data_IF_736724499118
#
_entry.id   IF_736724499118
#
_cell.length_a   1.000
_cell.length_b   1.000
_cell.length_c   1.000
_cell.angle_alpha   90.00
_cell.angle_beta   90.00
_cell.angle_gamma   90.00
#
_symmetry.space_group_name_H-M   'P 1'
#
loop_
_entity.id
_entity.type
_entity.pdbx_description
1 polymer ?
#
# COMPACT_ATOMS: atom_id res chain seq x y z
N UNK A 1 6.37 -9.16 -10.02
CA UNK A 1 5.75 -8.71 -9.00
C UNK A 1 5.72 -10.08 -8.04
N UNK A 2 6.34 -10.09 -7.28
CA UNK A 2 5.62 -10.84 -5.50
C UNK A 2 5.40 -10.65 -4.57
N UNK A 3 4.68 -11.74 -4.53
CA UNK A 3 3.42 -11.48 -2.95
C UNK A 3 3.99 -12.88 -1.81
N UNK A 4 4.46 -11.77 -1.03
CA UNK A 4 4.79 -12.50 0.67
C UNK A 4 4.30 -11.81 1.80
N UNK A 5 3.98 -13.10 2.55
CA UNK A 5 2.95 -12.48 3.83
C UNK A 5 3.50 -12.41 4.82
N UNK A 6 3.72 -11.40 5.49
CA UNK A 6 4.67 -10.78 6.88
C UNK A 6 3.95 -10.24 7.58
N UNK A 7 3.75 -11.01 9.10
CA UNK A 7 3.39 -10.22 10.62
C UNK A 7 1.51 -9.88 10.11
N UNK A 8 0.95 -10.88 9.41
CA UNK A 8 0.02 -10.72 9.03
C UNK A 8 -0.80 -9.69 8.03
N UNK A 9 0.58 -9.23 7.49
CA UNK A 9 0.34 -8.39 6.08
C UNK A 9 0.74 -8.74 4.68
N UNK A 10 0.00 -8.52 3.91
CA UNK A 10 0.56 -8.76 2.42
C UNK A 10 1.69 -8.12 2.18
N UNK A 11 3.08 -8.25 1.54
CA UNK A 11 3.82 -7.64 0.99
C UNK A 11 3.50 -7.61 -0.66
N UNK A 12 3.39 -6.98 -1.54
CA UNK A 12 3.43 -6.63 -2.97
C UNK A 12 4.56 -6.24 -3.44
N UNK A 13 5.73 -6.84 -4.07
CA UNK A 13 6.51 -5.83 -4.94
C UNK A 13 6.33 -5.98 -6.74
N UNK A 14 6.44 -4.87 -6.70
CA UNK A 14 6.23 -4.49 -8.23
C UNK A 14 7.79 -3.94 -8.77
N UNK A 15 8.15 -5.07 -9.36
CA UNK A 15 9.74 -5.01 -10.02
C UNK A 15 9.37 -4.08 -11.41
N UNK A 16 10.82 -3.51 -12.16
CA UNK A 16 10.68 -2.58 -13.81
C UNK A 16 10.04 -3.40 -14.48
N UNK A 17 9.41 -4.27 -14.38
CA UNK A 17 8.75 -5.31 -15.17
C UNK A 17 7.46 -5.43 -15.46
N UNK A 18 6.79 -5.51 -14.26
CA UNK A 18 5.44 -5.09 -14.15
C UNK A 18 4.57 -3.47 -13.29
N UNK A 19 3.34 -3.36 -13.94
CA UNK A 19 3.06 -1.98 -13.80
C UNK A 19 1.55 -2.49 -12.71
N UNK A 20 0.94 -0.85 -12.06
CA UNK A 20 0.40 -0.96 -11.25
C UNK A 20 -1.21 -1.03 -11.66
N UNK A 21 -1.32 -1.25 -13.11
CA UNK A 21 -2.49 -1.81 -13.67
C UNK A 21 -2.78 -3.21 -14.29
N UNK A 22 -1.39 -4.01 -13.64
CA UNK A 22 -1.48 -5.42 -14.19
C UNK A 22 -2.89 -6.05 -13.29
N UNK A 23 -3.70 -7.15 -14.54
CA UNK A 23 -4.45 -7.73 -13.71
C UNK A 23 -3.96 -8.80 -12.49
N UNK A 24 -3.31 -9.54 -12.38
CA UNK A 24 -1.79 -10.04 -11.36
C UNK A 24 -2.26 -9.27 -9.95
N UNK A 25 -1.64 -7.80 -10.17
CA UNK A 25 -2.34 -7.03 -8.70
C UNK A 25 -3.82 -6.69 -8.40
N UNK A 26 -5.02 -6.76 -9.42
CA UNK A 26 -6.02 -6.50 -9.11
C UNK A 26 -6.79 -8.10 -8.43
N UNK A 27 -6.43 -9.08 -8.92
CA UNK A 27 -6.43 -10.29 -8.55
C UNK A 27 -6.02 -10.99 -7.07
N UNK A 28 -4.80 -10.39 -6.84
CA UNK A 28 -4.24 -10.47 -5.78
C UNK A 28 -4.85 -9.30 -4.74
N UNK A 29 -5.35 -8.18 -4.98
CA UNK A 29 -5.97 -7.08 -3.82
C UNK A 29 -6.80 -7.68 -4.04
N UNK A 30 -7.92 -8.53 -4.37
CA UNK A 30 -9.00 -9.33 -4.43
C UNK A 30 -9.09 -10.33 -3.10
N UNK A 31 -7.92 -11.09 -3.53
CA UNK A 31 -7.50 -12.59 -2.92
C UNK A 31 -7.65 -12.06 -1.62
N UNK A 32 -6.73 -11.03 -1.46
CA UNK A 32 -6.21 -10.46 -0.01
C UNK A 32 -6.88 -9.20 0.58
N UNK A 33 -8.46 -9.10 0.27
CA UNK A 33 -8.62 -7.85 0.86
C UNK A 33 -9.12 -7.79 1.93
N UNK A 34 -9.37 -8.64 2.87
CA UNK A 34 -8.99 -8.58 4.93
C UNK A 34 -8.07 -8.88 5.58
N UNK A 35 -6.73 -8.63 4.36
CA UNK A 35 -5.38 -7.60 4.80
C UNK A 35 -4.42 -6.46 4.32
N UNK A 36 -4.31 -6.27 5.92
CA UNK A 36 -3.40 -4.65 4.90
C UNK A 36 -2.70 -5.49 4.26
N UNK A 37 -2.37 -4.54 3.40
CA UNK A 37 -1.24 -4.50 2.41
C UNK A 37 -0.04 -3.32 2.00
N UNK A 38 1.06 -4.03 2.22
CA UNK A 38 2.27 -3.06 1.72
C UNK A 38 2.75 -3.22 0.58
N UNK A 39 2.43 -2.08 -0.18
CA UNK A 39 2.88 -2.30 -1.46
C UNK A 39 4.58 -1.88 -2.16
N UNK A 40 5.64 -2.64 -2.00
CA UNK A 40 6.46 -1.95 -2.22
C UNK A 40 7.01 -1.54 -4.28
N UNK A 41 7.17 -0.52 -4.32
CA UNK A 41 7.29 0.13 -6.02
C UNK A 41 8.78 0.47 -5.92
N UNK A 42 9.53 -0.06 -7.20
CA UNK A 42 10.90 0.69 -7.82
C UNK A 42 10.74 1.36 -8.80
N UNK A 43 9.53 2.04 -9.03
CA UNK A 43 9.30 2.87 -9.88
C UNK A 43 9.76 5.00 -9.18
N UNK A 44 10.33 5.51 -10.07
CA UNK A 44 10.81 6.81 -10.09
C UNK A 44 9.82 7.59 -9.74
N UNK A 45 8.98 7.49 -10.38
CA UNK A 45 7.50 8.68 -10.52
C UNK A 45 6.42 7.61 -10.93
N UNK A 46 5.18 8.25 -10.10
CA UNK A 46 3.59 7.78 -9.96
C UNK A 46 2.70 8.80 -11.07
N UNK A 47 2.52 8.13 -12.26
CA UNK A 47 1.70 9.09 -12.61
C UNK A 47 0.48 9.06 -12.00
N UNK A 48 -0.55 10.41 -12.57
CA UNK A 48 -2.38 11.17 -12.08
C UNK A 48 -2.71 9.89 -11.82
N UNK A 49 -2.59 8.81 -13.18
CA UNK A 49 -3.75 8.14 -12.98
C UNK A 49 -3.00 6.63 -11.84
N UNK A 50 -1.85 6.29 -11.86
CA UNK A 50 -1.86 5.33 -10.56
C UNK A 50 -1.83 5.72 -9.02
N UNK A 51 -1.65 7.19 -9.14
CA UNK A 51 -1.69 7.72 -7.84
C UNK A 51 -3.19 7.97 -7.69
N UNK A 52 -3.69 8.37 -8.41
CA UNK A 52 -5.54 8.11 -8.02
C UNK A 52 -5.69 6.80 -7.84
N UNK A 53 -5.49 6.02 -8.56
CA UNK A 53 -5.44 4.08 -8.40
C UNK A 53 -5.04 4.00 -7.12
N UNK A 54 -3.87 4.13 -6.82
CA UNK A 54 -3.29 4.02 -4.91
C UNK A 54 -4.33 4.76 -4.17
N UNK A 55 -4.94 5.92 -4.06
CA UNK A 55 -5.63 6.76 -3.30
C UNK A 55 -7.01 6.05 -3.19
N UNK A 56 -7.27 5.77 -4.07
CA UNK A 56 -8.62 4.77 -3.75
C UNK A 56 -8.53 3.22 -3.50
N UNK A 57 -7.57 2.96 -4.13
CA UNK A 57 -7.34 1.43 -3.26
C UNK A 57 -7.01 1.79 -1.65
N UNK A 58 -6.62 2.74 -1.19
CA UNK A 58 -6.13 3.04 0.21
C UNK A 58 -7.33 3.30 1.09
N UNK A 59 -8.33 4.17 0.46
CA UNK A 59 -9.97 4.49 1.12
C UNK A 59 -10.89 3.01 0.86
N UNK A 60 -10.38 1.73 0.22
CA UNK A 60 -11.14 1.13 -0.23
C UNK A 60 -10.63 -0.08 1.03
N UNK A 61 -9.13 0.16 1.50
CA UNK A 61 -9.00 -0.96 2.31
C UNK A 61 -9.28 -0.31 3.89
N UNK A 62 -8.97 1.28 3.97
CA UNK A 62 -9.70 1.87 5.10
C UNK A 62 -11.01 1.69 5.94
N UNK A 63 -11.99 1.09 4.26
CA UNK A 63 -13.28 0.70 4.55
C UNK A 63 -13.73 -0.43 5.16
N UNK A 64 -12.56 -1.32 4.63
CA UNK A 64 -12.79 -2.72 4.70
C UNK A 64 -11.77 -3.42 6.53
N UNK A 65 -12.12 -1.89 7.53
CA UNK A 65 -10.95 -1.88 8.51
C UNK A 65 -9.33 -2.53 8.24
N UNK A 66 -8.66 -2.29 6.95
CA UNK A 66 -7.29 -2.88 7.00
C UNK A 66 -6.66 -1.41 6.88
N UNK A 67 -5.19 -1.77 6.36
CA UNK A 67 -4.08 -0.60 6.29
C UNK A 67 -3.80 -0.75 4.62
N UNK A 68 -3.57 0.28 3.70
CA UNK A 68 -2.23 0.65 2.85
C UNK A 68 -1.31 1.33 2.88
N UNK A 69 0.11 0.97 2.21
CA UNK A 69 1.08 1.50 2.55
C UNK A 69 1.75 1.19 1.42
N UNK A 70 2.44 2.22 1.06
CA UNK A 70 2.89 2.39 -0.37
C UNK A 70 4.81 2.74 0.29
N UNK A 71 5.40 1.91 0.06
CA UNK A 71 7.10 1.97 -0.06
C UNK A 71 7.82 2.28 -1.01
N UNK A 72 8.13 3.17 -1.18
CA UNK A 72 9.46 3.57 -2.06
C UNK A 72 10.69 4.88 -1.79
N UNK A 73 11.54 4.55 -2.01
CA UNK A 73 12.60 5.86 -1.53
C UNK A 73 12.42 6.98 -2.57
N UNK A 74 12.18 7.21 -3.79
CA UNK A 74 12.10 8.03 -4.70
C UNK A 74 11.05 9.11 -4.30
N UNK A 75 9.44 8.75 -3.76
CA UNK A 75 8.50 9.97 -3.44
C UNK A 75 8.58 10.10 -1.82
N UNK A 76 9.07 11.41 -1.21
CA UNK A 76 8.71 11.58 -0.49
C UNK A 76 7.20 11.59 0.27
N UNK A 77 7.11 11.73 2.06
CA UNK A 77 5.78 12.39 2.27
C UNK A 77 5.31 13.67 2.07
N UNK A 78 5.79 14.63 1.51
CA UNK A 78 5.52 15.41 1.02
C UNK A 78 5.00 15.93 -0.09
N UNK A 79 5.66 15.24 -1.10
CA UNK A 79 5.22 14.73 -2.34
C UNK A 79 3.75 13.69 -2.71
N UNK A 80 3.55 13.26 -1.45
CA UNK A 80 2.33 11.91 -1.59
C UNK A 80 1.25 12.95 -1.75
N UNK A 81 0.60 12.28 -2.80
CA UNK A 81 -0.78 12.10 -2.97
C UNK A 81 -1.95 12.48 -1.30
N UNK A 82 -2.18 13.31 -1.35
CA UNK A 82 -3.19 13.31 -0.21
C UNK A 82 -4.00 12.13 -0.02
N UNK A 83 -4.20 11.37 1.59
CA UNK A 83 -4.87 10.29 1.48
C UNK A 83 -4.14 9.04 1.25
N UNK A 84 -3.03 9.00 0.70
CA UNK A 84 -2.17 7.98 0.98
C UNK A 84 -0.95 7.78 1.60
N UNK A 85 -0.58 6.91 2.58
CA UNK A 85 0.29 6.64 3.30
C UNK A 85 1.89 6.00 2.45
N UNK A 86 2.51 7.07 2.36
CA UNK A 86 4.10 6.77 1.45
C UNK A 86 4.74 6.64 2.27
N UNK A 87 5.68 5.64 2.50
CA UNK A 87 7.02 5.55 3.51
C UNK A 87 8.61 4.87 2.68
N UNK A 88 9.68 5.66 3.28
CA UNK A 88 10.87 4.87 2.42
C UNK A 88 11.28 3.29 2.78
N UNK A 89 10.45 2.77 4.16
CA UNK A 89 10.89 1.56 4.42
C UNK A 89 9.93 0.75 4.80
N UNK A 90 9.95 -0.64 4.57
CA UNK A 90 9.16 -1.60 5.31
C UNK A 90 8.85 -1.16 6.27
N UNK A 91 9.83 -1.18 7.92
CA UNK A 91 9.77 -0.98 8.59
C UNK A 91 8.68 -0.28 9.17
N UNK A 92 8.91 1.69 8.32
CA UNK A 92 7.95 2.42 8.78
C UNK A 92 6.76 1.57 8.40
N UNK A 93 6.55 1.30 7.28
CA UNK A 93 5.40 0.83 6.80
C UNK A 93 4.34 -0.45 7.83
N UNK A 94 5.40 -1.03 8.56
CA UNK A 94 4.43 -2.05 9.27
C UNK A 94 4.40 -0.98 10.71
N UNK A 95 4.90 -0.11 10.89
CA UNK A 95 4.94 0.82 12.26
C UNK A 95 3.52 1.72 11.69
N UNK A 96 3.18 2.58 10.81
CA UNK A 96 1.91 2.74 10.24
C UNK A 96 0.84 2.12 10.42
N UNK A 97 1.19 0.44 9.92
CA UNK A 97 0.05 -0.45 9.66
C UNK A 97 -0.21 -0.55 11.16
N UNK A 98 0.83 -0.63 12.40
CA UNK A 98 0.13 -0.82 13.86
C UNK A 98 -0.67 0.22 14.18
N UNK A 99 0.30 1.33 14.47
CA UNK A 99 -0.85 2.50 14.48
C UNK A 99 -2.46 2.61 14.35
N UNK A 100 -2.43 2.44 12.87
CA UNK A 100 -4.02 2.38 12.42
C UNK A 100 -4.75 1.51 12.85
N UNK A 101 -4.02 0.45 13.40
CA UNK A 101 -4.50 -0.97 14.11
C UNK A 101 -5.04 -0.16 15.60
N UNK A 102 -3.76 0.19 16.25
CA UNK A 102 -4.14 0.89 17.74
C UNK A 102 -5.38 1.84 17.55
N UNK A 103 -5.01 2.82 16.40
CA UNK A 103 -6.51 3.68 16.26
C UNK A 103 -7.60 3.32 16.48
N UNK A 104 -7.93 2.19 15.44
CA UNK A 104 -9.06 1.56 15.53
C UNK A 104 -9.47 0.77 16.74
N UNK A 105 -8.94 -0.11 17.52
CA UNK A 105 -9.43 -0.94 18.15
C UNK A 105 -9.63 0.30 19.59
N UNK A 106 -8.89 1.02 19.32
CA UNK A 106 -9.51 2.02 20.41
C UNK A 106 -11.09 3.12 19.55
N UNK A 107 -11.37 3.06 18.48
CA UNK A 107 -12.53 3.67 18.11
C UNK A 107 -12.24 4.83 17.61
N UNK A 108 -11.26 5.35 17.04
CA UNK A 108 -10.93 6.87 16.40
C UNK A 108 -10.87 6.49 15.42
#
# INVERSE_FOLDING_TARGET
MKLEQKNNNLVITIDSTNTLDSPALQTALQEYSEQSVILLISSNELSEKESEFLVNLTKQRKANGTSFVVVTTDITADEAPEGLNIVPTLLEAEDVIQMENIERELGF
#
